data_IF_379629123984
#
_entry.id   IF_379629123984
#
_cell.length_a   1.000
_cell.length_b   1.000
_cell.length_c   1.000
_cell.angle_alpha   90.00
_cell.angle_beta   90.00
_cell.angle_gamma   90.00
#
_symmetry.space_group_name_H-M   'P 1'
#
loop_
_entity.id
_entity.type
_entity.pdbx_description
1 polymer ?
#
# COMPACT_ATOMS: atom_id res chain seq x y z
N UNK A 1 15.37 30.88 3.80
CA UNK A 1 14.09 30.41 4.23
C UNK A 1 14.63 28.64 4.02
N UNK A 2 14.16 27.78 4.81
CA UNK A 2 14.60 26.23 5.10
C UNK A 2 13.37 25.53 3.84
N UNK A 3 13.87 24.89 3.37
CA UNK A 3 13.27 24.24 2.31
C UNK A 3 12.29 22.97 3.44
N UNK A 4 11.81 22.72 3.22
CA UNK A 4 10.62 21.29 3.84
C UNK A 4 11.57 20.14 3.20
N UNK A 5 12.23 19.13 3.50
CA UNK A 5 12.84 18.28 2.96
C UNK A 5 12.73 16.60 3.46
N UNK A 6 11.40 16.73 4.75
CA UNK A 6 10.88 15.56 5.16
C UNK A 6 10.15 15.10 4.56
N UNK A 7 10.17 13.43 4.47
CA UNK A 7 9.14 12.66 3.95
C UNK A 7 9.49 12.30 2.30
N UNK A 8 10.46 12.59 1.79
CA UNK A 8 11.53 13.02 0.70
C UNK A 8 11.34 11.63 -0.18
N UNK A 9 11.61 10.61 0.61
CA UNK A 9 11.36 9.02 0.02
C UNK A 9 10.20 8.47 -0.74
N UNK A 10 9.05 9.15 -0.52
CA UNK A 10 7.78 9.27 -1.55
C UNK A 10 8.18 9.91 -2.85
N UNK A 11 8.97 10.66 -2.85
CA UNK A 11 9.18 11.29 -4.42
C UNK A 11 10.26 10.48 -4.86
N UNK A 12 11.63 10.31 -3.92
CA UNK A 12 12.76 9.07 -4.59
C UNK A 12 12.33 7.59 -4.96
N UNK A 13 10.73 7.71 -4.21
CA UNK A 13 10.68 5.53 -4.75
C UNK A 13 9.78 6.23 -6.20
N UNK A 14 9.24 6.91 -6.07
CA UNK A 14 8.24 7.17 -7.60
C UNK A 14 9.24 7.55 -8.55
N UNK A 15 10.16 7.99 -8.18
CA UNK A 15 11.43 7.95 -10.20
C UNK A 15 11.61 7.37 -10.35
N UNK A 16 12.19 5.72 -9.73
CA UNK A 16 12.53 4.90 -10.59
C UNK A 16 11.45 4.53 -11.77
N UNK A 17 9.94 4.24 -11.39
CA UNK A 17 8.65 4.24 -12.29
C UNK A 17 8.99 4.88 -13.55
N UNK A 18 9.27 6.50 -13.30
CA UNK A 18 9.44 7.70 -14.50
C UNK A 18 10.75 7.06 -14.95
N UNK A 19 11.76 6.76 -14.48
CA UNK A 19 13.14 6.12 -15.44
C UNK A 19 12.75 5.09 -16.34
N UNK A 20 12.14 4.07 -15.60
CA UNK A 20 11.74 3.01 -16.33
C UNK A 20 10.42 3.22 -17.65
N UNK A 21 9.51 4.26 -17.18
CA UNK A 21 8.89 4.98 -18.12
C UNK A 21 9.61 5.51 -19.21
N UNK A 22 10.87 6.39 -19.55
CA UNK A 22 11.08 6.14 -20.63
C UNK A 22 12.25 5.13 -20.89
N UNK A 23 13.02 4.87 -20.17
CA UNK A 23 13.89 3.43 -21.05
C UNK A 23 13.01 2.26 -21.47
N UNK A 24 11.92 2.58 -20.97
CA UNK A 24 10.70 1.53 -22.21
C UNK A 24 10.49 1.91 -22.95
N UNK A 25 11.06 2.81 -23.39
CA UNK A 25 10.90 3.53 -24.92
C UNK A 25 12.10 2.59 -25.84
N UNK A 26 13.42 2.57 -25.26
CA UNK A 26 14.23 2.24 -25.92
C UNK A 26 14.58 1.03 -25.34
N UNK A 27 14.29 0.24 -24.50
CA UNK A 27 14.56 -1.10 -24.44
C UNK A 27 13.06 -1.72 -23.47
N UNK A 28 12.40 -1.96 -24.32
CA UNK A 28 11.19 -1.91 -23.93
C UNK A 28 11.30 -3.49 -23.30
N UNK A 29 12.09 -4.72 -24.18
CA UNK A 29 12.38 -5.84 -23.23
C UNK A 29 13.02 -6.50 -21.61
N UNK A 30 13.70 -5.08 -21.68
CA UNK A 30 14.19 -4.63 -20.01
C UNK A 30 13.82 -4.12 -19.05
N UNK A 31 12.30 -3.72 -19.02
CA UNK A 31 11.82 -2.47 -17.98
C UNK A 31 10.38 -3.48 -17.91
N UNK A 32 10.38 -3.10 -16.45
CA UNK A 32 9.29 -3.14 -15.85
C UNK A 32 8.09 -3.03 -15.72
N UNK A 33 6.68 -3.52 -15.81
CA UNK A 33 5.00 -2.09 -15.36
C UNK A 33 5.53 -1.69 -13.90
N UNK A 34 4.85 -0.55 -13.61
CA UNK A 34 5.18 -0.01 -12.48
C UNK A 34 4.58 -0.65 -11.30
N UNK A 35 5.47 -0.48 -10.77
CA UNK A 35 4.60 -0.53 -8.83
C UNK A 35 3.91 0.31 -7.70
N UNK A 36 3.64 -0.30 -6.96
CA UNK A 36 3.31 0.60 -5.87
C UNK A 36 4.33 1.90 -5.61
N UNK A 37 5.68 1.47 -5.54
CA UNK A 37 6.91 2.25 -5.74
C UNK A 37 7.21 3.12 -4.07
N UNK A 38 5.89 4.27 -3.75
CA UNK A 38 5.58 4.64 -2.75
C UNK A 38 5.43 3.78 -1.26
N UNK A 39 6.25 3.66 -0.31
CA UNK A 39 5.82 2.86 0.78
C UNK A 39 4.63 3.28 1.52
N UNK A 40 3.73 2.44 1.82
CA UNK A 40 2.68 2.86 2.82
C UNK A 40 2.02 2.54 3.88
N UNK A 41 2.90 3.71 4.44
CA UNK A 41 4.10 3.46 5.89
C UNK A 41 2.73 4.34 7.06
N UNK A 42 2.04 3.87 8.03
CA UNK A 42 1.41 4.82 8.59
C UNK A 42 1.93 5.17 9.91
N UNK A 43 2.44 6.74 9.86
CA UNK A 43 3.30 7.32 11.37
C UNK A 43 1.79 7.09 12.24
N UNK A 44 1.86 6.87 13.05
CA UNK A 44 0.31 6.32 14.62
C UNK A 44 0.79 7.19 15.33
N UNK A 45 0.10 8.43 16.13
CA UNK A 45 0.45 8.46 17.35
C UNK A 45 -1.00 9.07 17.91
N UNK A 46 -1.00 8.65 19.40
CA UNK A 46 -1.73 8.81 20.25
C UNK A 46 -1.13 9.30 21.72
N UNK A 47 -2.25 9.28 22.84
CA UNK A 47 -1.98 9.68 24.08
C UNK A 47 -2.63 11.73 23.99
N UNK A 48 -2.01 12.52 25.11
CA UNK A 48 -2.28 13.42 25.41
C UNK A 48 -2.24 14.71 23.96
N UNK A 49 -1.24 14.16 22.97
CA UNK A 49 -1.22 14.71 22.37
C UNK A 49 -2.01 14.90 21.33
N UNK A 50 -3.03 13.88 21.48
CA UNK A 50 -3.85 13.81 20.32
C UNK A 50 -5.49 13.86 20.88
N UNK A 51 -5.65 13.53 22.08
CA UNK A 51 -6.66 13.83 23.05
C UNK A 51 -7.10 14.33 24.18
N UNK A 52 -5.89 15.24 24.48
CA UNK A 52 -5.52 15.84 25.21
C UNK A 52 -5.68 14.72 26.60
N UNK A 53 -5.99 15.67 28.21
CA UNK A 53 -6.04 15.17 29.32
C UNK A 53 -6.61 14.09 28.77
N UNK A 54 -7.41 13.81 28.26
CA UNK A 54 -8.61 12.33 28.69
C UNK A 54 -8.28 11.40 27.42
N UNK A 55 -7.01 11.41 27.50
CA UNK A 55 -6.52 10.43 26.39
C UNK A 55 -6.17 9.05 27.03
N UNK A 56 -6.79 7.81 26.30
CA UNK A 56 -7.73 6.41 26.79
C UNK A 56 -5.89 5.27 26.69
N UNK A 57 -5.21 5.92 26.32
CA UNK A 57 -3.92 5.19 26.08
C UNK A 57 -2.70 6.31 26.18
N UNK A 58 -1.06 5.57 26.64
CA UNK A 58 -0.08 6.65 26.38
C UNK A 58 -0.01 7.20 25.49
N UNK A 59 1.24 8.14 25.54
CA UNK A 59 1.70 8.86 24.48
C UNK A 59 2.33 7.51 23.57
N UNK A 60 2.19 7.71 22.61
CA UNK A 60 3.03 6.73 21.62
C UNK A 60 3.31 7.96 20.22
N UNK A 61 4.20 7.09 19.26
CA UNK A 61 4.53 7.24 18.28
C UNK A 61 4.92 6.31 17.65
N UNK A 62 4.58 5.95 16.68
CA UNK A 62 4.95 4.27 15.88
C UNK A 62 4.61 4.83 14.42
N UNK A 63 5.88 4.39 13.24
CA UNK A 63 5.40 4.26 12.29
C UNK A 63 5.34 2.37 11.47
N UNK A 64 5.09 2.06 10.72
CA UNK A 64 4.75 0.61 10.52
C UNK A 64 5.47 0.46 9.22
N UNK A 65 6.47 -0.51 8.43
CA UNK A 65 6.89 -0.55 7.41
C UNK A 65 6.02 -1.47 6.71
N UNK A 66 4.76 -0.82 5.46
CA UNK A 66 4.26 -1.60 4.38
C UNK A 66 4.57 -1.50 3.15
N UNK A 67 3.84 -2.30 1.85
CA UNK A 67 4.24 -2.25 0.44
C UNK A 67 3.34 -2.20 -0.22
N UNK A 68 2.87 -1.89 -1.28
CA UNK A 68 1.94 -2.55 -2.47
C UNK A 68 2.82 -3.54 -3.15
N UNK A 69 1.90 -3.60 -4.26
CA UNK A 69 2.58 -4.97 -5.23
C UNK A 69 3.71 -4.28 -6.47
N UNK A 70 4.85 -5.02 -6.71
CA UNK A 70 5.88 -4.30 -7.71
C UNK A 70 5.07 -4.18 -8.90
N UNK A 71 5.21 -3.64 -10.13
CA UNK A 71 4.96 -4.29 -11.58
C UNK A 71 5.06 -5.11 -11.80
N UNK A 72 4.68 -6.16 -12.72
CA UNK A 72 4.94 -7.00 -13.60
C UNK A 72 6.27 -6.81 -14.65
N UNK A 73 7.04 -8.23 -14.16
CA UNK A 73 8.15 -8.42 -15.08
C UNK A 73 8.24 -9.42 -16.40
N UNK A 74 9.06 -8.72 -17.24
CA UNK A 74 8.53 -9.75 -18.84
C UNK A 74 8.11 -11.38 -19.09
N UNK A 75 8.58 -12.18 -18.01
CA UNK A 75 9.34 -13.06 -17.59
C UNK A 75 8.27 -13.76 -16.45
N UNK A 76 7.96 -12.83 -15.35
CA UNK A 76 7.29 -13.02 -13.94
C UNK A 76 6.18 -12.04 -13.33
N UNK A 77 5.51 -12.64 -12.81
CA UNK A 77 4.32 -11.84 -11.78
C UNK A 77 5.55 -10.54 -11.16
N UNK A 78 4.12 -9.65 -11.20
CA UNK A 78 4.93 -8.72 -9.84
C UNK A 78 5.22 -9.45 -8.56
N UNK A 79 5.98 -8.93 -7.59
CA UNK A 79 6.23 -9.25 -6.40
C UNK A 79 5.07 -9.20 -5.42
N UNK A 80 4.12 -9.54 -4.38
CA UNK A 80 3.28 -8.98 -3.60
C UNK A 80 3.45 -8.84 -2.53
N UNK A 81 2.82 -7.73 -2.12
CA UNK A 81 3.00 -6.68 -0.54
C UNK A 81 4.74 -6.17 -0.76
N UNK A 82 5.65 -6.34 -1.88
CA UNK A 82 7.04 -6.21 -1.82
C UNK A 82 7.32 -4.79 -2.24
N UNK A 83 8.34 -3.83 -1.30
CA UNK A 83 9.20 -3.03 -1.77
C UNK A 83 9.68 -2.75 -3.11
N UNK A 84 9.40 -2.07 -3.70
CA UNK A 84 10.66 -1.88 -5.15
C UNK A 84 10.79 -0.33 -5.04
N UNK A 85 12.12 0.32 -5.22
CA UNK A 85 13.38 -0.43 -4.94
C UNK A 85 13.55 0.06 -4.08
N UNK A 86 13.19 -0.37 -2.81
CA UNK A 86 13.95 -0.22 -1.24
C UNK A 86 13.51 -2.03 -1.10
N UNK A 87 14.76 -1.98 -0.39
CA UNK A 87 14.87 -3.60 0.62
C UNK A 87 14.57 -3.35 1.39
N UNK A 88 13.11 -3.08 2.11
CA UNK A 88 13.33 -3.07 2.95
C UNK A 88 12.03 -4.22 3.37
N UNK A 89 11.18 -5.03 4.87
CA UNK A 89 11.10 -5.88 5.05
C UNK A 89 9.45 -5.08 5.87
N UNK A 90 8.38 -5.85 5.58
CA UNK A 90 7.30 -5.83 6.90
C UNK A 90 7.73 -6.29 8.33
N UNK A 91 7.50 -5.28 9.21
CA UNK A 91 7.46 -5.71 10.74
C UNK A 91 6.51 -6.54 11.06
N UNK A 92 6.74 -7.28 12.03
CA UNK A 92 5.85 -8.26 12.96
C UNK A 92 4.45 -7.30 13.40
N UNK A 93 3.37 -7.72 13.30
CA UNK A 93 2.38 -7.11 13.92
C UNK A 93 2.13 -7.12 15.31
N UNK A 94 2.86 -8.33 16.19
CA UNK A 94 2.74 -8.33 17.64
C UNK A 94 4.16 -7.69 17.84
N UNK A 95 5.05 -8.04 17.11
CA UNK A 95 6.17 -6.38 17.76
C UNK A 95 5.35 -5.25 17.93
N UNK A 96 4.91 -4.87 16.19
CA UNK A 96 4.41 -3.57 16.91
C UNK A 96 2.67 -3.31 17.77
N UNK A 97 2.10 -4.64 18.00
CA UNK A 97 1.22 -4.06 19.32
C UNK A 97 1.94 -4.37 20.89
N UNK A 98 3.22 -5.40 20.96
CA UNK A 98 4.09 -5.28 21.99
C UNK A 98 4.33 -3.82 22.44
N UNK A 99 4.72 -2.83 21.34
CA UNK A 99 5.46 -1.06 21.81
C UNK A 99 4.80 -0.37 21.91
N UNK A 100 3.63 -0.33 21.13
CA UNK A 100 2.58 0.86 20.80
C UNK A 100 1.04 -0.07 21.20
N UNK A 101 -0.06 0.94 21.38
CA UNK A 101 -1.32 0.59 21.88
C UNK A 101 -2.15 1.01 20.87
N UNK A 102 -1.63 0.16 19.90
CA UNK A 102 -2.21 -0.23 18.42
C UNK A 102 -2.66 -1.56 18.15
N UNK A 103 -3.82 -2.22 18.11
CA UNK A 103 -4.01 -3.33 17.43
C UNK A 103 -4.36 -3.76 15.57
N UNK A 104 -3.70 -4.59 15.08
CA UNK A 104 -3.88 -4.95 13.89
C UNK A 104 -4.81 -6.11 13.55
N UNK A 105 -6.29 -5.62 13.69
CA UNK A 105 -7.68 -6.43 12.81
C UNK A 105 -7.07 -7.45 11.53
N UNK A 106 -6.60 -7.42 10.46
CA UNK A 106 -6.83 -7.02 9.30
C UNK A 106 -4.95 -7.03 8.92
N UNK A 107 -4.57 -8.17 7.86
CA UNK A 107 -3.41 -7.77 7.36
C UNK A 107 -3.24 -9.01 6.40
N UNK A 108 -3.17 -8.67 5.19
CA UNK A 108 -3.26 -9.67 4.02
C UNK A 108 -3.18 -9.24 3.18
N UNK A 109 -3.24 -10.32 1.68
CA UNK A 109 -2.33 -9.60 0.44
C UNK A 109 -4.39 -9.05 -0.16
N UNK A 110 -4.40 -8.07 -1.03
CA UNK A 110 -5.95 -7.46 -1.27
C UNK A 110 -6.30 -7.94 -2.47
N UNK A 111 -7.39 -8.90 -2.87
CA UNK A 111 -7.80 -9.69 -3.78
C UNK A 111 -7.85 -8.48 -4.91
N UNK A 112 -7.83 -9.10 -6.72
CA UNK A 112 -8.11 -7.73 -7.41
C UNK A 112 -7.16 -6.89 -7.73
N UNK A 113 -6.48 -6.78 -6.62
CA UNK A 113 -5.64 -5.32 -6.73
C UNK A 113 -4.34 -5.56 -7.80
N UNK A 114 -3.73 -6.38 -7.95
CA UNK A 114 -2.64 -6.64 -9.16
C UNK A 114 -3.67 -6.29 -10.67
N UNK A 115 -2.62 -5.52 -11.77
CA UNK A 115 -3.30 -5.42 -12.56
C UNK A 115 -2.81 -6.37 -13.52
N UNK A 116 -3.71 -6.81 -13.82
CA UNK A 116 -3.67 -7.97 -15.32
C UNK A 116 -3.00 -7.75 -16.25
N UNK A 117 -1.92 -9.21 -16.68
CA UNK A 117 -1.50 -9.41 -17.77
C UNK A 117 -0.99 -10.76 -18.03
N UNK A 118 -0.36 -10.91 -19.25
CA UNK A 118 0.35 -12.17 -19.64
C UNK A 118 1.43 -12.17 -18.14
N UNK A 119 1.52 -11.41 -18.13
CA UNK A 119 2.30 -11.48 -16.21
C UNK A 119 1.72 -10.14 -15.77
N UNK A 120 1.12 -10.76 -14.70
CA UNK A 120 0.12 -9.67 -13.64
C UNK A 120 1.13 -8.88 -12.70
N UNK A 121 0.73 -7.94 -11.86
CA UNK A 121 1.61 -7.24 -11.36
C UNK A 121 0.99 -7.78 -9.62
N UNK A 122 1.86 -7.25 -9.21
CA UNK A 122 2.07 -7.98 -7.88
C UNK A 122 0.58 -7.13 -7.00
N UNK A 123 0.15 -8.00 -5.71
CA UNK A 123 -0.88 -7.77 -5.17
C UNK A 123 -0.65 -6.95 -4.20
N UNK A 124 -1.37 -5.90 -3.50
CA UNK A 124 -1.48 -4.56 -2.24
C UNK A 124 -2.25 -5.93 -0.99
N UNK A 125 -1.85 -4.87 -0.44
CA UNK A 125 -2.47 -5.45 1.10
C UNK A 125 -3.58 -4.50 1.62
N UNK A 126 -4.77 -5.63 2.16
CA UNK A 126 -5.47 -4.72 3.43
C UNK A 126 -4.83 -4.36 4.66
N UNK A 127 -5.31 -3.51 5.27
CA UNK A 127 -4.65 -3.52 6.50
C UNK A 127 -5.59 -2.60 7.66
N UNK A 128 -6.15 -3.02 8.44
CA UNK A 128 -7.10 -2.70 9.49
C UNK A 128 -6.68 -2.06 11.01
N UNK A 129 -6.34 -0.82 11.34
CA UNK A 129 -5.23 -0.78 12.43
C UNK A 129 -6.49 -0.22 13.69
N UNK A 130 -6.74 -0.41 14.60
CA UNK A 130 -7.58 0.22 16.04
C UNK A 130 -6.71 0.66 17.10
N UNK A 131 -6.78 1.32 17.80
CA UNK A 131 -6.42 1.41 19.25
C UNK A 131 -6.85 0.48 20.42
N UNK A 132 -5.97 0.25 20.93
CA UNK A 132 -5.96 -0.84 22.34
C UNK A 132 -7.17 0.19 23.35
N UNK A 133 -8.12 -0.61 23.14
CA UNK A 133 -9.48 -0.08 24.33
C UNK A 133 -10.04 0.59 23.79
N UNK A 134 -10.55 0.49 22.49
CA UNK A 134 -10.95 1.43 21.38
C UNK A 134 -10.41 2.62 21.53
N UNK A 135 -9.20 3.61 22.20
CA UNK A 135 -9.26 4.58 22.16
C UNK A 135 -8.80 5.64 20.55
N UNK A 136 -9.14 7.03 21.03
CA UNK A 136 -8.45 7.79 19.48
C UNK A 136 -7.06 7.48 19.54
N UNK A 137 -7.12 7.77 18.94
CA UNK A 137 -5.32 7.98 17.71
C UNK A 137 -5.55 8.53 16.24
N UNK A 138 -4.18 8.80 16.28
CA UNK A 138 -4.22 9.77 15.17
C UNK A 138 -2.98 9.11 13.96
N UNK A 139 -3.37 9.38 12.65
CA UNK A 139 -2.38 9.31 11.56
C UNK A 139 -2.13 10.43 10.85
N UNK A 140 -0.38 10.65 10.61
CA UNK A 140 -0.24 11.32 9.83
C UNK A 140 0.05 10.53 8.25
N UNK A 141 -1.25 10.75 7.55
CA UNK A 141 -1.37 10.29 6.26
C UNK A 141 -0.39 10.79 5.08
N UNK A 142 0.72 10.34 4.31
CA UNK A 142 1.75 10.03 3.35
C UNK A 142 1.21 9.19 2.43
N UNK A 143 0.11 8.69 1.80
CA UNK A 143 -0.17 8.07 1.23
C UNK A 143 0.27 8.57 -0.43
N UNK A 144 0.51 7.01 -1.25
CA UNK A 144 0.60 8.20 -2.79
C UNK A 144 -0.03 7.07 -3.38
N UNK A 145 -0.17 6.91 -4.86
CA UNK A 145 -0.88 5.56 -5.54
C UNK A 145 -2.37 5.73 -5.63
N UNK A 146 -3.05 6.89 -4.96
CA UNK A 146 -4.35 7.08 -4.96
C UNK A 146 -4.79 7.15 -5.94
N UNK A 147 -5.01 8.73 -6.39
CA UNK A 147 -5.51 9.44 -7.51
C UNK A 147 -4.90 8.45 -8.97
N UNK A 148 -3.09 8.55 -8.92
CA UNK A 148 -2.32 8.09 -9.93
C UNK A 148 -2.14 6.62 -9.56
N UNK A 149 -2.89 5.54 -9.95
CA UNK A 149 -2.52 3.78 -9.93
C UNK A 149 -1.84 3.34 -10.46
N UNK A 150 -0.89 2.50 -10.56
CA UNK A 150 0.41 1.84 -11.03
C UNK A 150 0.12 1.77 -12.05
N UNK A 151 0.73 2.31 -13.17
CA UNK A 151 0.44 1.52 -14.76
C UNK A 151 0.79 0.03 -15.41
N UNK A 152 0.04 0.08 -16.03
CA UNK A 152 0.44 -2.00 -16.83
C UNK A 152 1.18 -1.31 -18.33
N UNK A 153 1.79 -2.08 -18.86
CA UNK A 153 2.58 -1.76 -19.47
C UNK A 153 2.80 -2.80 -20.53
N UNK A 154 2.82 -2.27 -21.99
CA UNK A 154 2.70 -3.43 -23.46
C UNK A 154 1.51 -4.01 -23.20
N UNK A 155 0.20 -3.62 -22.84
CA UNK A 155 -1.35 -4.36 -23.20
C UNK A 155 -1.48 -5.11 -21.34
N UNK A 156 -0.56 -4.62 -20.74
CA UNK A 156 -1.41 -4.92 -19.41
C UNK A 156 -2.21 -3.65 -18.65
N UNK A 157 -2.97 -3.89 -17.83
CA UNK A 157 -3.67 -3.24 -17.02
C UNK A 157 -3.17 -2.46 -16.05
N UNK A 158 -3.84 -1.55 -15.12
CA UNK A 158 -3.47 -0.78 -14.41
C UNK A 158 -3.45 -1.50 -13.09
N UNK A 159 -2.74 -1.75 -11.98
CA UNK A 159 -3.24 -1.96 -10.89
C UNK A 159 -3.99 -1.39 -10.11
N UNK A 160 -4.70 -1.27 -9.03
CA UNK A 160 -5.95 -1.14 -8.51
C UNK A 160 -5.38 0.05 -7.85
N UNK A 161 -5.69 1.16 -7.68
CA UNK A 161 -5.65 2.46 -6.51
C UNK A 161 -5.28 2.03 -4.99
N UNK A 162 -4.70 2.78 -4.44
CA UNK A 162 -4.45 2.82 -3.10
C UNK A 162 -6.03 3.42 -2.35
N UNK A 163 -6.63 3.02 -1.43
CA UNK A 163 -7.49 3.99 -0.46
C UNK A 163 -7.54 4.08 0.78
N UNK A 164 -7.59 5.12 1.57
CA UNK A 164 -7.78 5.53 2.73
C UNK A 164 -8.95 5.73 3.14
N UNK A 165 -9.58 5.54 4.89
CA UNK A 165 -10.75 5.57 5.22
C UNK A 165 -10.95 4.65 6.70
N UNK A 166 -12.23 4.99 6.75
CA UNK A 166 -12.52 4.40 8.22
C UNK A 166 -13.39 3.21 7.82
N UNK A 167 -13.40 2.28 8.65
CA UNK A 167 -14.61 1.22 8.81
C UNK A 167 -15.79 1.34 9.28
N UNK A 168 -16.09 2.18 8.92
CA UNK A 168 -17.50 2.82 9.60
C UNK A 168 -18.93 2.59 8.26
N UNK A 169 -20.04 2.34 8.15
CA UNK A 169 -20.76 1.92 7.34
C UNK A 169 -20.90 2.66 5.73
N UNK A 170 -20.57 3.82 6.14
CA UNK A 170 -19.93 4.59 5.06
C UNK A 170 -18.85 4.75 3.96
N UNK A 171 -18.31 4.16 4.97
CA UNK A 171 -16.58 3.82 4.15
C UNK A 171 -15.76 4.71 3.80
N UNK A 172 -16.39 6.13 5.01
CA UNK A 172 -15.68 7.28 4.75
C UNK A 172 -14.41 7.43 4.66
N UNK A 173 -13.85 8.32 3.59
CA UNK A 173 -12.49 8.35 3.01
C UNK A 173 -11.88 9.60 3.62
N UNK A 174 -10.72 9.29 3.93
CA UNK A 174 -9.79 10.07 4.69
C UNK A 174 -9.16 10.81 3.84
N UNK A 175 -7.83 11.79 3.90
CA UNK A 175 -6.99 12.31 3.06
C UNK A 175 -5.94 11.35 3.17
N UNK A 176 -5.07 11.93 2.23
CA UNK A 176 -4.17 11.12 1.69
C UNK A 176 -2.87 11.50 2.31
N UNK A 177 -3.20 13.16 2.65
CA UNK A 177 -1.90 13.47 3.10
C UNK A 177 -2.39 14.32 4.25
N UNK A 178 -1.58 14.43 5.48
CA UNK A 178 -1.53 15.23 6.30
C UNK A 178 -2.38 14.15 7.57
N UNK A 179 -2.07 15.59 8.97
CA UNK A 179 -2.88 14.77 10.14
C UNK A 179 -4.13 14.90 10.44
N UNK A 180 -4.97 13.32 10.87
CA UNK A 180 -5.82 13.17 10.73
C UNK A 180 -6.24 12.07 11.94
N UNK A 181 -7.22 12.86 12.37
CA UNK A 181 -7.85 11.73 13.66
C UNK A 181 -8.46 10.49 13.41
N UNK A 182 -8.54 9.12 14.05
CA UNK A 182 -9.49 8.29 13.78
C UNK A 182 -10.08 8.47 15.33
N UNK A 183 -11.43 8.02 14.82
CA UNK A 183 -12.19 8.79 16.27
C UNK A 183 -12.24 7.11 17.19
N UNK A 184 -12.73 7.47 18.48
CA UNK A 184 -12.42 6.56 19.36
C UNK A 184 -13.79 5.35 18.92
N UNK A 185 -12.85 4.03 19.33
CA UNK A 185 -14.17 2.69 18.43
C UNK A 185 -14.10 2.85 17.04
N UNK A 186 -13.09 3.37 16.12
CA UNK A 186 -13.11 3.09 14.67
C UNK A 186 -11.79 3.07 14.25
N UNK A 187 -12.02 2.27 12.96
CA UNK A 187 -10.00 1.48 12.55
C UNK A 187 -10.05 2.23 11.66
N UNK A 188 -9.01 2.74 11.25
CA UNK A 188 -7.95 3.36 10.08
C UNK A 188 -8.41 1.63 9.28
N UNK A 189 -8.63 2.11 8.25
CA UNK A 189 -8.53 0.85 7.09
C UNK A 189 -7.62 1.61 5.97
N UNK A 190 -6.75 0.71 5.44
CA UNK A 190 -5.35 1.01 4.72
C UNK A 190 -5.75 -0.16 3.51
N UNK A 191 -5.99 0.64 2.03
CA UNK A 191 -6.28 -0.62 0.78
C UNK A 191 -4.84 -0.29 0.05
N UNK A 192 -3.88 -0.57 0.40
CA UNK A 192 -2.79 -0.54 -0.42
C UNK A 192 -2.86 -0.66 -2.13
N UNK A 193 -2.04 0.01 -2.61
CA UNK A 193 -1.80 -0.31 -4.21
C UNK A 193 -1.61 -1.46 -4.74
N UNK A 194 -1.91 -2.15 -5.98
CA UNK A 194 -1.48 -3.37 -6.38
C UNK A 194 -0.13 -2.68 -7.50
N UNK A 195 0.35 -3.47 -7.92
CA UNK A 195 1.62 -3.03 -9.19
C UNK A 195 1.00 -3.40 -10.37
N UNK A 196 1.01 -2.99 -11.55
CA UNK A 196 0.62 -2.75 -12.96
C UNK A 196 1.21 -4.20 -13.89
N UNK A 197 -0.10 -4.54 -14.55
CA UNK A 197 0.48 -6.15 -15.56
C UNK A 197 1.22 -5.73 -16.66
N UNK A 198 1.61 -6.83 -17.61
CA UNK A 198 2.82 -6.67 -18.64
C UNK A 198 1.98 -7.45 -19.40
N UNK A 199 1.54 -7.25 -20.67
CA UNK A 199 1.52 -7.67 -21.53
C UNK A 199 0.05 -8.11 -21.72
N UNK A 200 -1.10 -8.59 -22.90
CA UNK A 200 -2.41 -8.87 -23.02
C UNK A 200 -2.92 -10.13 -21.95
N UNK A 201 -3.59 -9.95 -21.18
CA UNK A 201 -4.26 -10.86 -20.22
C UNK A 201 -4.52 -11.93 -20.80
N UNK A 202 -5.04 -11.88 -22.42
CA UNK A 202 -5.23 -13.22 -22.52
C UNK A 202 -4.01 -14.19 -23.33
N UNK A 203 -3.09 -13.44 -23.10
CA UNK A 203 -1.88 -14.34 -23.12
C UNK A 203 -1.67 -15.25 -21.67
N UNK A 204 -1.94 -14.69 -20.64
CA UNK A 204 -1.60 -15.42 -19.26
C UNK A 204 -1.62 -16.76 -19.24
N UNK A 205 -1.12 -17.81 -18.79
CA UNK A 205 -1.22 -19.21 -18.93
C UNK A 205 -2.56 -19.62 -17.58
N UNK A 206 -3.35 -20.31 -18.08
CA UNK A 206 -4.70 -20.57 -17.20
C UNK A 206 -3.89 -21.30 -16.24
N UNK A 207 -3.11 -21.91 -16.08
CA UNK A 207 -2.83 -22.66 -15.01
C UNK A 207 -2.28 -21.44 -14.07
N UNK A 208 -1.17 -20.54 -14.20
CA UNK A 208 -1.56 -19.44 -13.30
C UNK A 208 -2.48 -18.93 -12.93
N UNK A 209 -3.74 -18.42 -13.53
CA UNK A 209 -5.34 -18.02 -13.44
C UNK A 209 -5.45 -18.63 -12.40
N UNK A 210 -5.60 -20.20 -12.65
CA UNK A 210 -6.52 -21.06 -11.46
C UNK A 210 -5.68 -21.18 -10.09
N UNK A 211 -4.00 -21.00 -9.97
CA UNK A 211 -3.81 -20.76 -8.83
C UNK A 211 -4.14 -19.66 -8.08
N UNK A 212 -3.96 -18.35 -8.74
CA UNK A 212 -4.62 -16.81 -8.12
C UNK A 212 -5.38 -17.58 -7.71
N UNK A 213 -6.48 -17.79 -8.50
CA UNK A 213 -8.32 -18.45 -7.60
C UNK A 213 -7.95 -19.07 -6.80
N UNK A 214 -7.30 -20.23 -6.77
CA UNK A 214 -6.95 -21.16 -5.19
C UNK A 214 -6.99 -20.33 -4.40
N UNK A 215 -6.23 -19.67 -4.58
CA UNK A 215 -5.31 -18.61 -3.42
C UNK A 215 -6.27 -17.66 -3.34
N UNK A 216 -7.28 -17.50 -3.56
CA UNK A 216 -7.94 -16.22 -3.26
C UNK A 216 -8.07 -14.96 -3.46
N UNK A 217 -6.93 -14.63 -4.53
CA UNK A 217 -6.24 -13.26 -4.72
C UNK A 217 -7.03 -12.49 -6.18
N UNK A 218 -7.53 -13.63 -6.99
CA UNK A 218 -8.43 -13.07 -7.77
C UNK A 218 -10.04 -13.66 -7.94
N UNK A 219 -10.99 -12.74 -7.62
CA UNK A 219 -12.17 -13.17 -7.89
C UNK A 219 -13.30 -13.64 -9.56
N UNK A 220 -13.94 -14.21 -8.96
CA UNK A 220 -14.81 -14.41 -10.90
C UNK A 220 -15.35 -13.10 -11.30
#
# INVERSE_FOLDING_TARGET
RPYPVSVRHIVGQLTPDLMMGCLGQAVPDRVAAEGSSALWNPPLRGGAQVSGQVAGVEDFEIITFNSGGTGARRSKDGLDGTAFPSGVRTMSVEATENVAPVIFWRKELRPDSAGAGRTRGGFGQIMEIGAKGDAEFAVNAIFDRVANAPKGRFGGQDGAAGRVGLDDANGTLLRTKGFQIIPKGRHLLLHLPGGGGMGDPSERDPALIERDREDGLITD
#
